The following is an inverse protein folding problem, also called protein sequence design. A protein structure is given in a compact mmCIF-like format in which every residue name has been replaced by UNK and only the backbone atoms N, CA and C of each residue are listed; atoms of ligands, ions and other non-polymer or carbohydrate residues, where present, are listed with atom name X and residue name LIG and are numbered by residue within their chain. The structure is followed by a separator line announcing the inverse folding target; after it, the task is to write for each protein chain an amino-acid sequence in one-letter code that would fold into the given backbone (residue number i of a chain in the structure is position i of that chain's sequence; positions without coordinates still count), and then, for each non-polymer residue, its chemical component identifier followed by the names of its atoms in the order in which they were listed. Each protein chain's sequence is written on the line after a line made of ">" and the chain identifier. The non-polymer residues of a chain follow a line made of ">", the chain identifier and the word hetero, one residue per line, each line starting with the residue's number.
data_IF_575658913446
#
_entry.id   IF_575658913446
#
_cell.length_a   1.000
_cell.length_b   1.000
_cell.length_c   1.000
_cell.angle_alpha   90.00
_cell.angle_beta   90.00
_cell.angle_gamma   90.00
#
_symmetry.space_group_name_H-M   'P 1'
#
loop_
_entity.id
_entity.type
_entity.pdbx_description
1 polymer ?
#
# COMPACT_ATOMS: atom_id res chain seq x y z
N UNK A 1 21.99 -23.48 -20.81
CA UNK A 1 21.16 -23.82 -21.44
C UNK A 1 20.44 -22.23 -21.47
N UNK A 2 20.71 -21.27 -22.08
CA UNK A 2 19.75 -19.82 -21.44
C UNK A 2 18.19 -19.96 -22.34
N UNK A 3 17.54 -20.30 -21.40
CA UNK A 3 16.13 -19.74 -21.55
C UNK A 3 15.97 -18.66 -22.38
N UNK A 4 15.09 -19.24 -23.75
CA UNK A 4 14.33 -17.91 -24.29
C UNK A 4 13.84 -17.16 -23.81
N UNK A 5 14.33 -16.34 -23.38
CA UNK A 5 13.25 -14.57 -22.93
C UNK A 5 12.57 -14.53 -23.58
N UNK A 6 11.03 -15.00 -23.40
CA UNK A 6 9.64 -14.93 -23.61
C UNK A 6 9.68 -13.57 -23.82
N UNK A 7 9.52 -12.81 -24.79
CA UNK A 7 9.17 -11.49 -25.32
C UNK A 7 7.94 -11.47 -24.72
N UNK A 8 6.65 -11.91 -24.83
CA UNK A 8 5.64 -11.78 -23.86
C UNK A 8 5.36 -11.42 -23.07
N UNK A 9 6.58 -11.68 -21.47
CA UNK A 9 6.66 -11.68 -20.48
C UNK A 9 7.77 -10.63 -19.73
N UNK A 10 8.64 -9.74 -20.88
CA UNK A 10 9.06 -8.37 -20.38
C UNK A 10 8.13 -7.38 -19.91
N UNK A 11 6.71 -6.85 -20.34
CA UNK A 11 6.23 -6.01 -19.54
C UNK A 11 6.03 -6.32 -18.03
N UNK A 12 5.61 -7.54 -17.80
CA UNK A 12 6.05 -8.05 -16.56
C UNK A 12 6.81 -8.09 -15.81
N UNK A 13 7.72 -8.60 -16.50
CA UNK A 13 9.72 -8.54 -15.75
C UNK A 13 10.34 -7.34 -15.49
N UNK A 14 9.71 -6.33 -16.36
CA UNK A 14 9.67 -4.92 -15.44
C UNK A 14 9.86 -4.55 -14.95
N UNK A 15 8.08 -4.61 -14.35
CA UNK A 15 7.48 -4.66 -13.18
C UNK A 15 8.16 -4.91 -11.96
N UNK A 16 8.20 -6.36 -12.37
CA UNK A 16 9.23 -7.23 -11.26
C UNK A 16 10.32 -6.49 -10.91
N UNK A 17 11.17 -6.44 -11.73
CA UNK A 17 12.41 -5.76 -11.52
C UNK A 17 12.60 -4.19 -11.07
N UNK A 18 11.49 -3.43 -11.08
CA UNK A 18 10.92 -2.40 -10.51
C UNK A 18 10.51 -2.38 -8.77
N UNK A 19 9.83 -3.46 -8.73
CA UNK A 19 9.78 -3.76 -7.30
C UNK A 19 11.10 -4.23 -6.63
N UNK A 20 12.31 -4.98 -7.39
CA UNK A 20 13.21 -5.50 -6.98
C UNK A 20 14.05 -4.70 -6.59
N UNK A 21 14.25 -3.62 -7.44
CA UNK A 21 14.89 -2.08 -7.12
C UNK A 21 14.87 -1.60 -5.88
N UNK A 22 13.06 -0.99 -6.00
CA UNK A 22 12.30 -0.53 -4.60
C UNK A 22 12.82 -1.38 -3.62
N UNK A 23 12.74 -2.62 -3.34
CA UNK A 23 12.76 -3.11 -2.04
C UNK A 23 14.41 -3.17 -1.60
N UNK A 24 15.54 -2.71 -2.76
CA UNK A 24 17.09 -2.15 -2.20
C UNK A 24 17.23 -1.05 -2.18
N UNK A 25 16.31 -0.32 -2.16
CA UNK A 25 16.74 1.43 -1.81
C UNK A 25 17.10 2.00 -3.16
N UNK A 26 17.30 0.83 -4.31
CA UNK A 26 17.57 1.23 -5.68
C UNK A 26 16.81 2.21 -6.33
N UNK A 27 15.58 3.38 -6.01
CA UNK A 27 14.52 3.77 -6.36
C UNK A 27 15.15 5.12 -7.06
N UNK A 28 16.44 5.38 -7.05
CA UNK A 28 17.26 6.57 -7.65
C UNK A 28 17.78 6.13 -9.29
N UNK A 29 18.27 4.79 -9.31
CA UNK A 29 18.80 4.22 -10.27
C UNK A 29 17.18 3.60 -11.60
N UNK A 30 16.17 3.85 -11.19
CA UNK A 30 15.56 3.11 -12.06
C UNK A 30 14.89 4.17 -13.35
N UNK A 31 15.52 3.62 -14.10
CA UNK A 31 15.29 3.98 -15.78
C UNK A 31 15.15 2.98 -16.73
N UNK A 32 14.23 2.80 -18.06
CA UNK A 32 14.22 1.97 -19.09
C UNK A 32 15.89 1.52 -19.18
N UNK A 33 17.03 2.62 -19.20
CA UNK A 33 18.22 2.06 -19.66
C UNK A 33 18.84 0.97 -18.76
N UNK A 34 19.05 1.04 -17.12
CA UNK A 34 18.96 0.40 -16.29
C UNK A 34 17.51 -0.69 -16.04
N UNK A 35 16.85 -0.65 -16.33
CA UNK A 35 15.75 -1.71 -16.84
C UNK A 35 15.99 -2.74 -17.66
N UNK A 36 16.73 -2.08 -19.01
CA UNK A 36 17.24 -3.14 -20.16
C UNK A 36 18.49 -3.70 -20.11
N UNK A 37 19.24 -3.37 -18.91
CA UNK A 37 20.34 -3.89 -18.66
C UNK A 37 20.50 -4.98 -17.88
N UNK A 38 20.02 -4.66 -16.75
CA UNK A 38 19.66 -5.52 -15.74
C UNK A 38 18.50 -6.67 -16.51
N UNK A 39 17.35 -7.02 -17.20
CA UNK A 39 17.02 -7.76 -17.93
C UNK A 39 17.66 -8.50 -19.31
N UNK A 40 18.75 -7.83 -19.49
CA UNK A 40 19.36 -8.19 -20.70
C UNK A 40 18.88 -8.04 -22.22
N UNK A 41 18.10 -7.41 -22.15
CA UNK A 41 17.24 -6.89 -23.18
C UNK A 41 18.14 -6.01 -24.36
N UNK A 42 17.39 -5.09 -25.27
CA UNK A 42 18.13 -4.33 -25.96
C UNK A 42 17.55 -2.72 -25.56
N UNK A 43 18.28 -2.36 -25.34
CA UNK A 43 17.88 -0.43 -24.74
C UNK A 43 16.35 0.03 -25.26
N UNK A 44 16.04 -0.51 -26.97
CA UNK A 44 14.66 -0.20 -27.25
C UNK A 44 13.68 -0.54 -26.83
N UNK A 45 14.25 -2.03 -26.26
CA UNK A 45 12.71 -2.70 -25.54
C UNK A 45 11.93 -2.35 -24.67
N UNK A 46 12.24 -1.60 -23.61
CA UNK A 46 11.04 -1.07 -22.70
C UNK A 46 9.88 0.02 -23.40
N UNK A 47 10.60 0.55 -24.62
CA UNK A 47 9.81 1.64 -25.26
C UNK A 47 8.46 1.13 -25.77
N UNK A 48 8.66 -0.28 -26.15
CA UNK A 48 7.42 -1.02 -26.53
C UNK A 48 6.48 -1.38 -25.46
N UNK A 49 6.66 -0.99 -24.42
CA UNK A 49 5.97 -1.54 -23.59
C UNK A 49 5.22 -0.40 -22.22
N UNK A 50 5.73 0.82 -22.47
CA UNK A 50 5.78 1.70 -21.78
C UNK A 50 6.07 3.09 -22.55
N UNK A 51 5.24 4.12 -22.46
CA UNK A 51 5.59 5.31 -22.97
C UNK A 51 6.50 6.50 -22.30
N UNK A 52 6.75 6.44 -20.76
CA UNK A 52 7.58 7.00 -19.76
C UNK A 52 7.88 5.87 -18.60
N UNK A 53 9.22 5.95 -17.79
CA UNK A 53 9.00 5.89 -16.41
C UNK A 53 7.58 5.48 -15.62
N UNK A 54 7.51 7.07 -15.68
CA UNK A 54 5.78 7.12 -14.82
C UNK A 54 4.72 6.43 -15.24
N UNK A 55 4.20 6.33 -16.46
CA UNK A 55 3.73 5.05 -16.63
C UNK A 55 3.76 4.04 -16.35
N UNK A 56 5.53 3.28 -16.46
CA UNK A 56 5.32 2.24 -15.98
C UNK A 56 5.20 2.04 -14.10
N UNK A 57 5.60 3.28 -13.52
CA UNK A 57 5.15 3.15 -12.07
C UNK A 57 3.99 3.36 -11.39
N UNK A 58 3.32 4.18 -12.14
CA UNK A 58 1.51 3.64 -12.42
C UNK A 58 0.76 2.40 -12.53
N UNK A 59 1.25 2.13 -13.24
CA UNK A 59 1.26 0.29 -13.72
C UNK A 59 1.81 -0.38 -12.43
N UNK A 60 2.55 -0.54 -11.66
CA UNK A 60 3.19 -1.21 -10.50
C UNK A 60 2.35 -0.35 -9.20
N UNK A 61 1.69 0.97 -9.41
CA UNK A 61 0.84 1.25 -7.99
C UNK A 61 -0.32 0.83 -8.62
N UNK A 62 -0.95 0.94 -9.41
CA UNK A 62 -2.42 0.08 -10.05
C UNK A 62 -2.31 -1.28 -9.69
N UNK A 63 -1.45 -2.22 -9.70
CA UNK A 63 -1.32 -3.16 -9.10
C UNK A 63 -1.31 -3.23 -7.78
N UNK A 64 -0.29 -2.54 -7.13
CA UNK A 64 -0.56 -2.69 -5.73
C UNK A 64 -2.12 -2.18 -4.89
N UNK A 65 -2.56 -0.87 -5.65
CA UNK A 65 -3.99 -0.53 -5.12
C UNK A 65 -4.92 -2.13 -5.38
N UNK A 66 -5.21 -2.23 -6.28
CA UNK A 66 -5.84 -3.06 -6.60
C UNK A 66 -5.71 -4.52 -5.35
N UNK A 67 -4.48 -4.87 -5.75
CA UNK A 67 -4.64 -6.13 -4.41
C UNK A 67 -4.59 -5.23 -2.97
N UNK A 68 -4.41 -4.16 -2.75
CA UNK A 68 -4.87 -3.59 -1.68
C UNK A 68 -6.32 -2.88 -1.33
N UNK A 69 -7.07 -2.61 -1.78
CA UNK A 69 -8.67 -2.48 -2.30
C UNK A 69 -9.13 -3.93 -1.99
N UNK A 70 -8.72 -4.95 -2.44
CA UNK A 70 -9.16 -6.36 -2.48
C UNK A 70 -8.70 -6.69 -1.38
N UNK A 71 -8.19 -6.66 -0.53
CA UNK A 71 -7.44 -6.92 0.86
C UNK A 71 -8.52 -6.09 1.87
N UNK A 72 -8.27 -5.08 1.75
CA UNK A 72 -9.42 -3.71 2.77
C UNK A 72 -11.00 -4.33 2.55
N UNK A 73 -11.42 -4.67 1.42
CA UNK A 73 -13.12 -5.51 0.79
C UNK A 73 -13.11 -6.82 1.42
N UNK A 74 -11.66 -7.70 1.65
CA UNK A 74 -12.03 -8.94 2.61
C UNK A 74 -12.61 -8.35 3.83
N UNK A 75 -12.14 -7.65 4.42
CA UNK A 75 -11.93 -7.62 5.79
C UNK A 75 -13.47 -6.85 6.19
N UNK A 76 -14.23 -5.69 5.10
CA UNK A 76 -15.45 -5.96 5.38
C UNK A 76 -16.67 -6.96 5.02
N UNK A 77 -15.91 -7.45 4.72
CA UNK A 77 -17.11 -9.03 4.04
C UNK A 77 -17.65 -9.58 5.78
N UNK A 78 -16.64 -9.74 6.92
CA UNK A 78 -16.87 -10.35 7.85
C UNK A 78 -17.80 -9.60 8.86
N UNK A 79 -18.28 -10.30 9.68
CA UNK A 79 -19.16 -9.75 10.85
C UNK A 79 -18.43 -9.55 12.13
N UNK A 80 -18.42 -8.65 12.57
CA UNK A 80 -17.96 -7.68 13.39
C UNK A 80 -19.12 -7.53 14.99
N UNK A 81 -18.36 -7.80 15.83
CA UNK A 81 -19.56 -7.53 17.08
C UNK A 81 -19.61 -5.96 17.56
N UNK A 82 -18.50 -5.02 16.48
CA UNK A 82 -18.72 -3.18 16.73
C UNK A 82 -18.00 -3.05 15.58
N UNK A 83 -18.57 -1.21 15.45
CA UNK A 83 -18.13 -1.05 14.16
C UNK A 83 -16.36 -0.45 14.58
N UNK A 84 -15.62 -0.23 15.84
CA UNK A 84 -14.66 -0.36 16.47
C UNK A 84 -13.80 -1.64 16.24
N UNK A 85 -14.18 -2.45 16.36
CA UNK A 85 -13.71 -3.60 16.08
C UNK A 85 -13.35 -4.45 14.38
N UNK A 86 -14.41 -3.82 13.55
CA UNK A 86 -14.45 -3.11 11.89
C UNK A 86 -12.86 -2.34 11.75
N UNK A 87 -13.04 -0.84 12.41
CA UNK A 87 -12.03 -0.12 12.11
C UNK A 87 -11.07 -0.45 12.59
N UNK A 88 -10.91 -1.23 13.94
CA UNK A 88 -9.25 -2.05 13.86
C UNK A 88 -8.87 -2.91 13.14
N UNK A 89 -9.88 -3.62 12.36
CA UNK A 89 -9.46 -5.03 12.05
C UNK A 89 -9.08 -4.37 9.93
N UNK A 90 -9.97 -2.78 9.96
CA UNK A 90 -9.34 -2.68 9.05
C UNK A 90 -7.92 -1.80 9.06
N UNK A 91 -7.62 -1.51 10.17
CA UNK A 91 -6.63 -0.24 10.19
C UNK A 91 -5.01 -1.67 10.19
N UNK A 92 -5.69 -2.98 11.27
CA UNK A 92 -4.50 -4.35 11.17
C UNK A 92 -4.14 -4.50 9.43
N UNK A 93 -5.55 -4.97 8.73
CA UNK A 93 -5.08 -4.90 7.23
C UNK A 93 -4.54 -4.15 6.70
N UNK A 94 -4.83 -2.73 6.76
CA UNK A 94 -3.89 -1.85 5.96
C UNK A 94 -2.35 -1.28 6.84
N UNK A 95 -1.87 -1.86 7.66
CA UNK A 95 -0.37 -2.06 7.92
C UNK A 95 0.23 -3.23 8.01
N UNK A 96 -0.33 -4.58 8.18
CA UNK A 96 -0.49 -5.73 7.42
C UNK A 96 0.42 -5.43 5.70
N UNK A 97 -0.61 -4.88 4.92
CA UNK A 97 -0.42 -4.58 3.73
C UNK A 97 0.81 -3.97 3.25
N UNK A 98 1.30 -2.90 3.84
CA UNK A 98 2.68 -2.45 3.89
C UNK A 98 4.06 -3.23 4.36
N UNK A 99 3.40 -3.98 5.20
CA UNK A 99 4.64 -5.12 5.62
C UNK A 99 4.78 -6.07 4.76
N UNK A 100 3.98 -6.51 4.24
CA UNK A 100 3.73 -7.48 3.08
C UNK A 100 4.24 -7.18 1.84
N UNK A 101 3.93 -5.90 1.87
CA UNK A 101 3.98 -4.99 -0.27
C UNK A 101 5.05 -4.31 0.20
N UNK A 102 5.52 -3.74 1.07
CA UNK A 102 6.44 -2.36 1.56
C UNK A 102 6.91 -1.57 -0.03
N UNK A 103 7.74 -2.63 -1.16
CA UNK A 103 7.48 -1.87 -2.66
C UNK A 103 6.17 -1.27 -3.13
N UNK A 104 5.49 -2.22 -3.44
CA UNK A 104 3.85 -1.44 -3.89
C UNK A 104 3.69 0.05 -2.84
N UNK A 105 3.89 -0.62 -1.77
CA UNK A 105 3.15 0.47 -0.60
C UNK A 105 3.87 2.07 -0.54
N UNK A 106 5.33 1.97 -0.48
CA UNK A 106 6.13 3.07 -1.07
C UNK A 106 5.97 3.54 -2.54
N UNK A 107 5.48 3.12 -3.48
CA UNK A 107 5.45 3.71 -4.78
C UNK A 107 4.02 4.26 -4.92
N UNK A 108 2.78 3.58 -4.41
CA UNK A 108 1.45 3.91 -4.28
C UNK A 108 1.27 5.27 -3.42
N UNK A 109 2.14 5.34 -2.31
CA UNK A 109 1.62 6.76 -1.65
C UNK A 109 2.84 7.62 -2.49
N UNK A 110 4.01 7.89 -3.27
CA UNK A 110 4.87 8.52 -3.59
C UNK A 110 4.69 9.14 -4.72
N UNK A 111 4.13 10.44 -4.11
CA UNK A 111 3.55 11.47 -5.85
C UNK A 111 5.53 11.76 -6.43
N UNK A 112 6.68 11.53 -6.27
CA UNK A 112 7.80 11.69 -7.11
C UNK A 112 7.72 10.68 -7.77
N UNK A 113 7.37 10.00 -7.70
CA UNK A 113 7.28 8.85 -9.06
C UNK A 113 6.54 8.97 -10.16
N UNK A 114 5.50 9.31 -9.60
CA UNK A 114 4.34 9.64 -10.93
C UNK A 114 3.22 10.39 -10.11
N UNK A 115 2.32 11.62 -11.19
CA UNK A 115 1.28 12.05 -10.80
C UNK A 115 0.03 11.72 -10.63
N UNK A 116 -0.45 10.65 -9.47
CA UNK A 116 -2.09 10.59 -9.80
C UNK A 116 -2.93 10.82 -10.16
N UNK A 117 -2.70 12.00 -10.76
CA UNK A 117 -4.12 12.85 -11.56
C UNK A 117 -4.21 12.16 -12.61
N UNK A 118 -2.68 12.33 -13.20
CA UNK A 118 -2.55 11.54 -14.74
C UNK A 118 -2.60 10.27 -14.78
N UNK A 119 -3.36 9.12 -14.23
CA UNK A 119 -3.65 7.90 -13.93
C UNK A 119 -5.08 7.84 -13.17
N UNK A 120 -5.95 7.97 -14.10
CA UNK A 120 -7.20 7.61 -13.79
C UNK A 120 -7.56 6.64 -12.65
N UNK A 121 -7.19 5.30 -13.44
CA UNK A 121 -7.44 4.18 -12.68
C UNK A 121 -6.74 4.14 -11.26
N UNK A 122 -5.84 4.33 -10.80
CA UNK A 122 -4.74 4.66 -9.91
C UNK A 122 -5.44 5.74 -9.02
N UNK A 123 -5.61 6.92 -9.44
CA UNK A 123 -6.70 7.92 -8.55
C UNK A 123 -7.71 7.42 -7.73
N UNK A 124 -9.06 6.14 -8.94
CA UNK A 124 -9.85 5.34 -8.59
C UNK A 124 -9.70 4.92 -7.44
N UNK A 125 -8.58 3.95 -7.45
CA UNK A 125 -8.38 2.35 -6.53
C UNK A 125 -8.18 3.35 -5.05
N UNK A 126 -7.23 4.37 -5.30
CA UNK A 126 -6.65 5.23 -4.38
C UNK A 126 -7.88 5.78 -3.31
N UNK A 127 -8.78 6.46 -4.38
CA UNK A 127 -10.00 6.56 -3.50
C UNK A 127 -10.99 5.66 -2.95
N UNK A 128 -10.78 4.82 -3.72
CA UNK A 128 -11.50 3.26 -3.58
C UNK A 128 -10.88 2.90 -1.90
N UNK A 129 -9.49 2.62 -1.88
CA UNK A 129 -9.25 2.60 -0.44
C UNK A 129 -9.50 3.51 0.95
N UNK A 130 -9.42 5.21 0.31
CA UNK A 130 -9.96 6.01 1.08
C UNK A 130 -11.19 5.90 1.89
N UNK A 131 -12.34 5.49 1.26
CA UNK A 131 -13.62 5.42 0.82
C UNK A 131 -13.70 4.73 2.24
N UNK A 132 -13.49 3.17 1.94
CA UNK A 132 -13.38 1.84 2.73
C UNK A 132 -13.34 2.43 4.42
N UNK A 133 -11.98 3.06 4.42
CA UNK A 133 -12.27 3.51 6.01
C UNK A 133 -12.78 4.43 6.65
N UNK A 134 -13.13 5.70 5.76
CA UNK A 134 -14.14 6.75 6.02
C UNK A 134 -15.21 6.17 6.14
N UNK A 135 -15.65 5.25 5.69
CA UNK A 135 -17.03 4.31 5.85
C UNK A 135 -17.29 3.68 7.39
N UNK A 136 -16.46 3.64 7.53
CA UNK A 136 -16.30 2.79 9.02
C UNK A 136 -15.85 4.03 10.20
N UNK A 137 -15.18 4.64 10.01
CA UNK A 137 -14.83 6.09 10.41
C UNK A 137 -16.06 6.76 10.86
N UNK A 138 -17.15 6.87 9.76
CA UNK A 138 -18.10 7.52 10.07
C UNK A 138 -19.38 6.59 10.88
N UNK A 139 -19.27 5.80 11.07
CA UNK A 139 -20.24 5.09 11.62
C UNK A 139 -20.01 5.01 12.69
N UNK A 140 -18.70 4.91 13.35
CA UNK A 140 -18.30 5.10 14.91
C UNK A 140 -18.45 6.92 15.51
N UNK A 141 -18.93 7.94 14.20
CA UNK A 141 -19.06 8.77 15.01
C UNK A 141 -20.69 9.30 14.86
N UNK A 142 -21.54 8.48 14.14
CA UNK A 142 -22.75 8.60 13.90
C UNK A 142 -23.86 9.49 15.22
N UNK A 143 -23.02 8.83 16.66
CA UNK A 143 -23.66 9.20 17.51
C UNK A 143 -23.60 10.85 18.03
N UNK A 144 -22.54 11.49 17.48
CA UNK A 144 -21.81 13.05 17.97
C UNK A 144 -21.91 13.50 16.46
N UNK A 145 -22.91 14.26 16.32
CA UNK A 145 -23.07 15.39 15.34
C UNK A 145 -22.18 16.49 15.25
N UNK A 146 -21.64 16.83 15.91
CA UNK A 146 -19.71 17.16 16.64
C UNK A 146 -18.71 17.34 15.37
N UNK A 147 -18.71 16.15 15.07
CA UNK A 147 -17.86 15.42 14.58
C UNK A 147 -17.46 15.65 12.83
N UNK A 148 -16.49 16.13 12.55
CA UNK A 148 -16.36 16.57 11.10
C UNK A 148 -16.45 14.83 10.40
N UNK A 149 -16.94 14.27 9.49
CA UNK A 149 -16.91 12.76 8.88
C UNK A 149 -15.10 12.72 8.38
N UNK A 150 -14.81 13.83 7.45
CA UNK A 150 -13.82 13.54 6.44
C UNK A 150 -12.66 13.89 7.43
N UNK A 151 -13.23 14.74 8.50
CA UNK A 151 -11.47 15.18 9.42
C UNK A 151 -11.38 13.85 10.37
N UNK A 152 -12.43 13.28 10.69
CA UNK A 152 -12.25 12.29 11.25
C UNK A 152 -11.64 10.73 10.92
N UNK A 153 -12.33 10.36 9.60
CA UNK A 153 -11.56 9.11 8.55
C UNK A 153 -10.04 10.25 8.11
N UNK A 154 -9.64 10.99 7.95
CA UNK A 154 -8.52 11.59 7.39
C UNK A 154 -7.70 11.25 8.83
N UNK A 155 -7.66 11.73 9.92
CA UNK A 155 -7.30 11.15 11.20
C UNK A 155 -6.82 9.95 11.26
N UNK A 156 -7.83 9.02 11.29
CA UNK A 156 -7.51 7.72 11.10
C UNK A 156 -6.56 7.10 9.97
N UNK A 157 -6.68 7.97 8.95
CA UNK A 157 -6.09 7.44 7.78
C UNK A 157 -4.62 7.82 8.22
N UNK A 158 -4.41 8.78 9.11
CA UNK A 158 -2.95 9.45 9.25
C UNK A 158 -2.06 8.59 9.86
N UNK A 159 -3.11 8.15 11.72
CA UNK A 159 -2.44 7.38 12.12
C UNK A 159 -2.13 5.72 11.17
N UNK A 160 -2.99 5.12 10.83
CA UNK A 160 -2.36 3.91 10.17
C UNK A 160 -1.49 3.95 9.10
N UNK A 161 -1.52 5.27 8.24
CA UNK A 161 -0.44 5.41 7.50
C UNK A 161 0.47 5.51 8.29
N UNK A 162 0.76 6.76 9.35
CA UNK A 162 2.32 6.63 9.70
C UNK A 162 2.74 5.59 10.13
N UNK A 163 1.91 4.77 10.69
CA UNK A 163 2.18 3.73 11.39
C UNK A 163 2.62 2.63 10.91
N UNK A 164 2.04 2.33 9.36
CA UNK A 164 2.91 1.82 8.02
C UNK A 164 3.98 2.43 7.90
N UNK A 165 4.11 3.39 7.52
CA UNK A 165 5.67 4.01 6.71
C UNK A 165 6.95 3.80 7.92
N UNK A 166 6.71 4.28 9.31
CA UNK A 166 7.96 3.85 10.67
C UNK A 166 8.16 2.63 10.64
N UNK A 167 7.35 1.34 10.43
CA UNK A 167 7.11 0.42 10.28
C UNK A 167 8.38 -0.55 9.33
N UNK A 168 7.33 -0.18 8.21
CA UNK A 168 8.18 -0.30 6.91
C UNK A 168 9.58 0.13 6.71
N UNK A 169 10.15 1.57 7.39
CA UNK A 169 11.37 2.29 7.34
C UNK A 169 12.18 1.59 8.29
N UNK A 170 11.85 0.84 9.02
CA UNK A 170 12.63 0.40 10.32
C UNK A 170 12.84 1.44 11.59
N UNK A 171 11.63 2.56 11.48
CA UNK A 171 11.69 3.53 12.83
C UNK A 171 11.65 2.74 13.65
N UNK A 172 10.67 1.40 14.15
CA UNK A 172 10.13 0.94 14.83
C UNK A 172 10.77 -0.40 15.09
N UNK A 173 11.60 -0.94 14.58
CA UNK A 173 12.81 -2.04 14.41
C UNK A 173 13.01 -2.35 16.12
N UNK A 174 13.05 -2.04 17.20
CA UNK A 174 13.22 -2.18 18.44
C UNK A 174 12.20 -2.99 19.05
N UNK A 175 11.09 -2.80 18.55
CA UNK A 175 9.83 -3.49 18.52
C UNK A 175 10.14 -4.78 18.76
N UNK A 176 9.79 -5.96 19.36
CA UNK A 176 9.82 -6.97 19.32
C UNK A 176 8.26 -7.20 18.57
N UNK A 177 7.85 -8.50 17.80
CA UNK A 177 6.91 -9.01 17.67
C UNK A 177 5.71 -7.67 16.90
N UNK A 178 6.87 -7.11 15.56
CA UNK A 178 5.87 -5.83 15.01
C UNK A 178 4.51 -6.19 14.72
N UNK A 179 4.41 -7.42 14.04
CA UNK A 179 2.74 -7.64 13.88
C UNK A 179 1.61 -7.32 14.98
N UNK A 180 2.07 -7.92 16.22
CA UNK A 180 1.05 -8.42 17.13
C UNK A 180 0.87 -6.42 18.22
N UNK A 181 2.44 -6.14 17.57
CA UNK A 181 2.53 -4.61 18.45
C UNK A 181 1.16 -3.56 17.25
N UNK A 182 1.49 -3.72 16.05
CA UNK A 182 0.47 -3.08 15.12
C UNK A 182 -0.82 -3.66 15.51
N UNK A 183 -1.56 -5.05 15.77
CA UNK A 183 -2.58 -5.42 15.89
C UNK A 183 -2.89 -4.53 17.37
N UNK A 184 -2.47 -4.62 18.34
CA UNK A 184 -2.26 -4.09 19.90
C UNK A 184 -2.85 -2.11 19.30
N UNK A 185 -2.13 -1.75 18.46
CA UNK A 185 -1.75 -0.14 18.34
C UNK A 185 -3.49 -0.05 17.24
N UNK A 186 -3.90 -0.69 16.19
CA UNK A 186 -5.10 -0.54 16.01
C UNK A 186 -6.17 -0.85 16.71
N UNK A 187 -6.04 -1.65 17.80
CA UNK A 187 -7.24 -1.80 18.82
C UNK A 187 -7.13 -0.77 19.37
N UNK A 188 -6.20 0.09 19.86
CA UNK A 188 -6.03 1.25 20.89
C UNK A 188 -6.55 2.63 19.96
N UNK A 189 -6.29 2.60 18.78
CA UNK A 189 -6.83 3.66 18.50
C UNK A 189 -8.27 3.39 18.00
N UNK A 190 -8.65 2.35 17.50
CA UNK A 190 -10.29 2.52 17.59
C UNK A 190 -10.89 2.41 19.17
N UNK A 191 -10.53 3.03 20.06
CA UNK A 191 -10.77 2.55 21.73
C UNK A 191 -11.19 1.43 22.64
N UNK A 192 -10.21 0.64 21.46
CA UNK A 192 -10.78 -0.75 21.84
C UNK A 192 -9.74 -1.45 23.16
N UNK A 193 -10.04 -1.97 24.59
CA UNK A 193 -9.08 -2.95 25.03
C UNK A 193 -7.95 -3.43 24.44
N UNK A 194 -7.02 -3.71 25.04
CA UNK A 194 -5.82 -4.49 24.53
C UNK A 194 -5.39 -5.42 25.36
N UNK A 195 -5.51 -7.03 25.44
CA UNK A 195 -4.80 -7.75 26.31
C UNK A 195 -3.07 -7.20 26.67
N UNK A 196 -2.65 -7.21 27.70
CA UNK A 196 -1.37 -7.10 28.07
C UNK A 196 -0.85 -8.25 28.29
N UNK A 197 -1.64 -9.42 28.20
CA UNK A 197 -0.83 -10.85 28.83
C UNK A 197 -0.57 -11.88 27.60
N UNK A 198 1.13 -11.41 27.02
CA UNK A 198 1.86 -11.97 25.83
C UNK A 198 3.03 -11.10 26.04
N UNK A 199 3.81 -11.54 27.43
CA UNK A 199 4.98 -11.09 26.86
C UNK A 199 5.63 -12.08 27.13
#
# INVERSE_FOLDING_TARGET
>A
MPEQYHHGQLRQAMLQETLNMLARDEAHLIGFRELARRLEVSRAAPYRHFQSIDELFAVVAEEGFTTFVESLEKVQQHSYESSREALASLGQCYVHFALDHPAHYRLMFDQRFYHSDDYPKVKALAKRAFSILRDKAVVMARDDETVDEVELASVAWACVHGLAQLVIDGQLSHIPQVRQFVNRSCRRLAGLPTDHSAQ
#
